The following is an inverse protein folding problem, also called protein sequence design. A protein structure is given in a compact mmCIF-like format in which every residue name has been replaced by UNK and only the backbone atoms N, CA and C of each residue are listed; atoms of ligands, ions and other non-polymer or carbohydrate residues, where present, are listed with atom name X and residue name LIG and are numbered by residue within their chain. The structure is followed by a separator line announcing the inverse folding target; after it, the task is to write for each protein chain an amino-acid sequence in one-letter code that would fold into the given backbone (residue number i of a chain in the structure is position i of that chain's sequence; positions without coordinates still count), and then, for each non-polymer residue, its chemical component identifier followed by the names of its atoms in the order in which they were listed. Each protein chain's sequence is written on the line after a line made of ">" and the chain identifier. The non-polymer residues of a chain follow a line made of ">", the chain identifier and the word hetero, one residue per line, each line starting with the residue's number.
data_IF_026692058802
#
_entry.id   IF_026692058802
#
_cell.length_a   1.000
_cell.length_b   1.000
_cell.length_c   1.000
_cell.angle_alpha   90.00
_cell.angle_beta   90.00
_cell.angle_gamma   90.00
#
_symmetry.space_group_name_H-M   'P 1'
#
loop_
_entity.id
_entity.type
_entity.pdbx_description
1 polymer ?
#
# COMPACT_ATOMS: atom_id res chain seq x y z
N UNK A 1 13.46 26.99 -67.89
CA UNK A 1 13.33 25.62 -67.69
C UNK A 1 12.57 25.32 -66.70
N UNK A 2 11.22 25.21 -66.44
CA UNK A 2 10.46 25.33 -65.27
C UNK A 2 10.84 24.14 -64.13
N UNK A 3 11.13 24.39 -62.81
CA UNK A 3 11.40 23.80 -61.89
C UNK A 3 10.21 22.94 -60.72
N UNK A 4 10.12 22.04 -61.42
CA UNK A 4 8.80 21.22 -60.27
C UNK A 4 8.96 21.18 -59.13
N UNK A 5 8.09 21.88 -58.33
CA UNK A 5 7.76 21.79 -57.18
C UNK A 5 7.48 20.16 -56.88
N UNK A 6 8.17 19.49 -56.10
CA UNK A 6 7.64 18.22 -55.37
C UNK A 6 7.07 18.46 -54.25
N UNK A 7 5.49 18.35 -54.60
CA UNK A 7 4.47 18.71 -53.28
C UNK A 7 4.35 17.06 -52.51
N UNK A 8 5.28 17.05 -51.54
CA UNK A 8 5.29 15.92 -50.57
C UNK A 8 3.84 16.12 -49.98
N UNK A 9 3.04 14.85 -50.51
CA UNK A 9 1.86 14.40 -50.42
C UNK A 9 2.04 13.64 -48.63
N UNK A 10 2.03 14.67 -47.74
CA UNK A 10 1.49 14.07 -46.18
C UNK A 10 -0.08 12.77 -46.27
N UNK A 11 0.37 11.41 -45.93
CA UNK A 11 -0.28 10.73 -46.22
C UNK A 11 -1.66 10.98 -44.66
N UNK A 12 -2.83 11.99 -45.22
CA UNK A 12 -4.07 11.73 -44.77
C UNK A 12 -4.89 10.73 -44.86
N UNK A 13 -4.44 9.56 -44.54
CA UNK A 13 -5.32 8.62 -44.62
C UNK A 13 -5.16 8.15 -43.47
N UNK A 14 -5.88 7.92 -41.95
CA UNK A 14 -6.97 7.05 -41.65
C UNK A 14 -7.77 7.48 -40.29
N UNK A 15 -8.09 8.58 -40.75
CA UNK A 15 -8.77 9.45 -39.36
C UNK A 15 -10.29 8.80 -40.01
N UNK A 16 -10.98 7.90 -39.56
CA UNK A 16 -12.29 7.20 -39.70
C UNK A 16 -12.56 7.54 -38.65
N UNK A 17 -13.79 8.30 -38.52
CA UNK A 17 -14.74 8.44 -37.42
C UNK A 17 -14.68 7.35 -37.16
N UNK A 18 -14.57 6.98 -35.59
CA UNK A 18 -14.97 6.07 -35.07
C UNK A 18 -16.36 6.38 -33.98
N UNK A 19 -17.49 5.90 -34.84
CA UNK A 19 -18.89 6.37 -33.91
C UNK A 19 -18.28 5.26 -32.77
N UNK A 20 -18.33 6.27 -31.76
CA UNK A 20 -18.66 5.15 -30.05
C UNK A 20 -20.21 4.89 -29.38
N UNK A 21 -20.06 4.22 -29.61
CA UNK A 21 -21.61 3.87 -28.95
C UNK A 21 -21.98 5.17 -27.84
N UNK A 22 -22.93 5.40 -27.50
CA UNK A 22 -23.73 6.20 -26.37
C UNK A 22 -23.73 5.38 -24.94
N UNK A 23 -23.63 6.18 -24.35
CA UNK A 23 -23.45 5.49 -22.48
C UNK A 23 -24.85 4.01 -22.72
N UNK A 24 -24.92 3.47 -22.42
CA UNK A 24 -26.22 2.50 -22.17
C UNK A 24 -26.61 2.83 -20.26
N UNK A 25 -27.75 3.06 -20.58
CA UNK A 25 -28.76 2.98 -19.45
C UNK A 25 -29.30 1.75 -18.95
N UNK A 26 -29.31 0.57 -18.12
CA UNK A 26 -30.22 -0.08 -18.30
C UNK A 26 -31.01 0.50 -16.72
N UNK A 27 -32.48 -0.55 -17.02
CA UNK A 27 -33.54 -0.13 -16.20
C UNK A 27 -33.62 -0.42 -14.68
N UNK A 28 -32.12 -0.47 -14.03
CA UNK A 28 -31.98 0.07 -12.72
C UNK A 28 -30.23 0.58 -12.50
N UNK A 29 -30.95 2.00 -12.60
CA UNK A 29 -29.73 3.12 -12.11
C UNK A 29 -28.33 2.62 -12.84
N UNK A 30 -28.02 1.43 -12.79
CA UNK A 30 -26.30 1.99 -12.93
C UNK A 30 -25.63 2.19 -14.42
N UNK A 31 -25.22 3.66 -14.64
CA UNK A 31 -24.69 4.20 -16.06
C UNK A 31 -23.00 3.85 -16.38
N UNK A 32 -23.27 2.92 -17.65
CA UNK A 32 -22.10 2.30 -18.34
C UNK A 32 -21.71 2.53 -19.51
N UNK A 33 -20.23 2.60 -19.63
CA UNK A 33 -19.82 2.41 -21.09
C UNK A 33 -19.09 1.45 -21.52
N UNK A 34 -19.61 1.03 -22.33
CA UNK A 34 -18.68 -0.52 -22.83
C UNK A 34 -18.38 0.14 -24.69
N UNK A 35 -16.99 -0.06 -24.82
CA UNK A 35 -16.10 0.44 -25.92
C UNK A 35 -14.50 -0.64 -26.19
N UNK A 36 -15.37 -2.22 -25.74
CA UNK A 36 -14.21 -2.77 -26.19
C UNK A 36 -14.21 -3.23 -27.96
N UNK A 37 -13.07 -3.20 -28.32
CA UNK A 37 -12.22 -3.33 -29.57
C UNK A 37 -12.52 -2.26 -29.65
N UNK A 38 -12.83 -0.58 -29.74
CA UNK A 38 -13.21 0.44 -30.29
C UNK A 38 -11.95 0.90 -31.25
N UNK A 39 -10.75 0.56 -30.70
CA UNK A 39 -9.60 1.12 -31.00
C UNK A 39 -9.27 2.29 -30.47
N UNK A 40 -9.87 2.84 -29.20
CA UNK A 40 -9.63 4.31 -28.55
C UNK A 40 -8.02 4.35 -27.97
N UNK A 41 -7.81 5.67 -28.10
CA UNK A 41 -6.11 6.13 -27.73
C UNK A 41 -6.21 6.79 -27.27
N UNK A 42 -7.07 7.56 -26.63
CA UNK A 42 -7.45 9.08 -25.75
C UNK A 42 -8.63 8.67 -25.05
N UNK A 43 -8.68 8.92 -23.67
CA UNK A 43 -9.77 9.60 -22.87
C UNK A 43 -10.69 10.77 -23.34
N UNK A 44 -9.59 11.57 -24.00
CA UNK A 44 -9.80 13.44 -24.10
C UNK A 44 -10.55 13.64 -25.03
N UNK A 45 -10.35 12.15 -26.32
CA UNK A 45 -10.50 12.26 -27.52
C UNK A 45 -12.24 12.91 -27.80
N UNK A 46 -11.77 13.99 -29.01
CA UNK A 46 -12.89 14.67 -29.83
C UNK A 46 -14.53 13.26 -29.88
N UNK A 47 -15.30 13.13 -28.99
CA UNK A 47 -16.61 12.40 -29.21
C UNK A 47 -16.61 11.20 -28.34
N UNK A 48 -15.93 11.23 -26.97
CA UNK A 48 -15.86 10.51 -26.29
C UNK A 48 -16.13 10.98 -24.99
N UNK A 49 -17.54 10.93 -24.74
CA UNK A 49 -18.22 11.70 -23.62
C UNK A 49 -18.07 10.98 -21.93
N UNK A 50 -16.91 11.11 -21.37
CA UNK A 50 -16.68 10.47 -20.30
C UNK A 50 -17.14 11.66 -19.38
N UNK A 51 -18.84 10.32 -18.72
CA UNK A 51 -19.50 11.31 -17.41
C UNK A 51 -18.67 11.25 -15.72
N UNK A 52 -19.25 11.85 -14.95
CA UNK A 52 -18.48 11.23 -13.73
C UNK A 52 -19.79 10.52 -12.61
N UNK A 53 -21.38 10.08 -13.65
CA UNK A 53 -21.89 9.15 -13.24
C UNK A 53 -22.14 8.11 -13.41
N UNK A 54 -20.65 7.47 -14.55
CA UNK A 54 -20.68 6.19 -14.95
C UNK A 54 -20.10 5.38 -13.77
N UNK A 55 -20.33 3.94 -13.58
CA UNK A 55 -20.09 3.43 -12.54
C UNK A 55 -19.42 1.97 -13.61
N UNK A 56 -19.53 1.66 -14.56
CA UNK A 56 -19.08 0.36 -15.29
C UNK A 56 -18.35 1.15 -16.34
N UNK A 57 -17.14 0.64 -16.94
CA UNK A 57 -16.17 1.27 -17.51
C UNK A 57 -15.66 0.20 -18.46
N UNK A 58 -15.52 -0.44 -19.68
CA UNK A 58 -15.21 -1.58 -20.11
C UNK A 58 -14.45 -0.84 -21.76
N UNK A 59 -13.15 -0.78 -21.21
CA UNK A 59 -12.01 -0.13 -22.31
C UNK A 59 -11.82 -1.41 -23.17
N UNK A 60 -11.46 -2.37 -22.69
CA UNK A 60 -10.67 -3.46 -23.04
C UNK A 60 -10.76 -3.63 -24.70
N UNK A 61 -9.63 -4.24 -24.89
CA UNK A 61 -9.31 -4.28 -26.34
C UNK A 61 -8.75 -3.01 -27.17
N UNK A 62 -8.43 -2.21 -26.76
CA UNK A 62 -8.19 -0.61 -27.46
C UNK A 62 -6.50 -0.21 -27.30
N UNK A 63 -6.23 0.78 -27.76
CA UNK A 63 -4.67 1.47 -27.88
C UNK A 63 -4.88 2.38 -26.97
N UNK A 64 -5.28 2.45 -26.15
CA UNK A 64 -4.50 3.24 -24.63
C UNK A 64 -3.29 3.07 -23.61
N UNK A 65 -2.67 4.05 -24.22
CA UNK A 65 -0.88 4.45 -23.44
C UNK A 65 -1.25 4.94 -22.00
N UNK A 66 -2.14 6.01 -21.36
CA UNK A 66 -2.26 6.82 -20.71
C UNK A 66 -3.62 7.53 -20.38
N UNK A 67 -3.80 7.57 -19.08
CA UNK A 67 -5.04 7.26 -18.87
C UNK A 67 -5.67 9.19 -18.23
N UNK A 68 -4.97 9.80 -18.78
CA UNK A 68 -5.36 11.41 -18.96
C UNK A 68 -6.71 11.42 -19.30
N UNK A 69 -7.37 11.98 -18.21
CA UNK A 69 -9.23 11.96 -18.81
C UNK A 69 -10.02 11.06 -17.99
N UNK A 70 -9.35 9.73 -17.00
CA UNK A 70 -10.05 9.08 -16.40
C UNK A 70 -10.66 10.12 -14.93
N UNK A 71 -9.93 10.71 -14.75
CA UNK A 71 -10.31 11.77 -13.43
C UNK A 71 -11.67 12.10 -13.32
N UNK A 72 -12.37 12.04 -14.63
CA UNK A 72 -13.79 12.73 -14.62
C UNK A 72 -14.68 11.38 -13.81
N UNK A 73 -14.07 10.21 -14.12
CA UNK A 73 -14.90 9.00 -13.60
C UNK A 73 -14.92 8.83 -12.30
N UNK A 74 -15.32 10.05 -10.90
CA UNK A 74 -15.38 9.58 -9.38
C UNK A 74 -16.30 8.64 -9.30
N UNK A 75 -17.36 8.14 -9.92
CA UNK A 75 -18.45 6.84 -9.60
C UNK A 75 -18.06 5.88 -9.91
N UNK A 76 -16.75 5.54 -10.47
CA UNK A 76 -16.30 4.50 -11.19
C UNK A 76 -15.99 3.18 -10.24
N UNK A 77 -17.25 1.97 -10.24
CA UNK A 77 -16.74 0.94 -9.50
C UNK A 77 -15.57 -0.65 -10.56
N UNK A 78 -16.21 -0.17 -11.66
CA UNK A 78 -15.23 -1.71 -12.23
C UNK A 78 -15.01 -0.61 -13.66
N UNK A 79 -13.80 -1.06 -13.90
CA UNK A 79 -12.97 -0.34 -14.83
C UNK A 79 -12.09 -1.24 -15.67
N UNK A 80 -12.41 -1.89 -16.70
CA UNK A 80 -11.67 -3.15 -17.60
C UNK A 80 -10.66 -2.13 -18.19
N UNK A 81 -9.37 -2.63 -18.44
CA UNK A 81 -8.31 -1.72 -19.24
C UNK A 81 -7.76 -2.94 -19.51
N UNK A 82 -7.76 -3.74 -20.08
CA UNK A 82 -7.53 -5.43 -20.19
C UNK A 82 -6.80 -5.36 -21.76
N UNK A 83 -6.06 -5.72 -22.27
CA UNK A 83 -5.78 -5.80 -24.08
C UNK A 83 -5.47 -4.16 -24.87
N UNK A 84 -4.63 -3.50 -23.95
CA UNK A 84 -4.64 -1.97 -24.04
C UNK A 84 -2.57 -2.09 -24.19
N UNK A 85 -1.95 -0.82 -24.01
CA UNK A 85 -0.62 -0.01 -24.34
C UNK A 85 0.41 0.15 -23.19
N UNK A 86 -0.38 0.41 -21.92
CA UNK A 86 0.46 0.82 -20.70
C UNK A 86 1.73 0.17 -20.49
N UNK A 87 3.00 1.26 -20.30
CA UNK A 87 4.31 0.81 -20.30
C UNK A 87 5.16 1.33 -19.04
N UNK A 88 4.28 2.30 -18.17
CA UNK A 88 4.98 2.79 -17.21
C UNK A 88 3.69 3.01 -16.08
N UNK A 89 4.53 3.68 -14.81
CA UNK A 89 3.35 3.86 -13.63
C UNK A 89 2.88 4.96 -14.72
N UNK A 90 1.92 5.07 -14.58
CA UNK A 90 0.78 6.17 -15.32
C UNK A 90 -0.65 6.31 -14.91
N UNK A 91 -0.73 5.92 -13.68
CA UNK A 91 -2.45 5.31 -13.11
C UNK A 91 -2.52 6.36 -12.04
N UNK A 92 -1.69 7.25 -11.63
CA UNK A 92 -1.81 8.54 -11.25
C UNK A 92 -3.23 9.19 -10.85
N UNK A 93 -3.59 8.96 -12.43
CA UNK A 93 -4.89 9.79 -12.96
C UNK A 93 -6.46 8.96 -12.04
N UNK A 94 -6.17 7.82 -11.38
CA UNK A 94 -6.97 6.60 -10.91
C UNK A 94 -7.29 7.37 -9.36
N UNK A 95 -6.59 8.38 -8.81
CA UNK A 95 -6.70 8.82 -7.43
C UNK A 95 -8.13 9.58 -7.32
N UNK A 96 -9.16 9.65 -8.37
CA UNK A 96 -10.29 10.59 -8.55
C UNK A 96 -10.72 8.98 -8.34
N UNK A 97 -10.60 8.39 -8.80
CA UNK A 97 -11.57 6.94 -8.45
C UNK A 97 -12.23 6.54 -6.97
N UNK A 98 -11.93 6.85 -6.06
CA UNK A 98 -11.76 6.64 -5.01
C UNK A 98 -13.23 5.16 -4.64
N UNK A 99 -13.56 5.28 -5.34
CA UNK A 99 -14.57 4.20 -5.27
C UNK A 99 -14.60 3.00 -5.94
N UNK A 100 -13.79 2.90 -6.52
CA UNK A 100 -13.01 1.55 -8.06
C UNK A 100 -13.05 0.63 -6.77
N UNK A 101 -13.47 -1.03 -7.05
CA UNK A 101 -13.56 -2.06 -6.38
C UNK A 101 -13.23 -3.00 -7.87
N UNK A 102 -13.32 -3.01 -8.72
CA UNK A 102 -12.33 -3.60 -9.50
C UNK A 102 -11.48 -3.30 -10.88
N UNK A 103 -10.47 -3.58 -11.03
CA UNK A 103 -9.28 -2.97 -11.68
C UNK A 103 -8.68 -3.89 -12.85
N UNK A 104 -8.59 -4.32 -13.93
CA UNK A 104 -8.29 -5.06 -14.49
C UNK A 104 -7.44 -4.33 -15.59
N UNK A 105 -6.18 -4.27 -15.42
CA UNK A 105 -5.19 -3.56 -16.24
C UNK A 105 -4.14 -5.16 -17.13
N UNK A 106 -5.03 -6.59 -16.89
CA UNK A 106 -4.43 -7.42 -17.81
C UNK A 106 -4.04 -7.14 -19.17
N UNK A 107 -2.99 -8.11 -19.78
CA UNK A 107 -2.56 -7.96 -21.35
C UNK A 107 -2.15 -6.53 -21.39
N UNK A 108 -1.24 -5.80 -20.64
CA UNK A 108 -0.52 -4.47 -20.90
C UNK A 108 0.76 -5.01 -21.30
N UNK A 109 1.86 -3.74 -20.74
CA UNK A 109 3.56 -4.07 -21.12
C UNK A 109 3.94 -3.15 -19.50
N UNK A 110 3.25 -3.48 -18.43
CA UNK A 110 2.85 -2.56 -17.44
C UNK A 110 4.35 -3.57 -16.37
N UNK A 111 5.49 -2.50 -15.72
CA UNK A 111 7.05 -3.02 -15.27
C UNK A 111 6.80 -2.86 -13.86
N UNK A 112 5.65 -2.35 -13.03
CA UNK A 112 5.16 -2.21 -11.67
C UNK A 112 4.01 -2.01 -12.09
N UNK A 113 3.37 -2.56 -10.49
CA UNK A 113 2.03 -2.42 -10.01
C UNK A 113 2.00 -0.82 -9.61
N UNK A 114 2.74 -0.19 -9.32
CA UNK A 114 2.89 1.52 -8.83
C UNK A 114 1.83 2.66 -9.68
N UNK A 115 0.66 2.48 -8.65
CA UNK A 115 -0.61 3.16 -8.92
C UNK A 115 -1.46 3.94 -7.71
N UNK A 116 -2.18 4.94 -7.95
CA UNK A 116 -2.71 5.55 -6.69
C UNK A 116 -3.30 4.99 -5.57
N UNK A 117 -3.62 5.49 -4.28
CA UNK A 117 -3.96 4.40 -3.25
C UNK A 117 -5.27 4.28 -3.77
N UNK A 118 -5.94 2.99 -3.49
CA UNK A 118 -7.45 3.22 -3.85
C UNK A 118 -7.95 2.05 -3.06
N UNK A 119 -8.76 3.22 -2.08
CA UNK A 119 -9.64 2.35 -0.42
C UNK A 119 -10.45 1.63 -0.62
N UNK A 120 -11.08 1.05 -1.84
CA UNK A 120 -12.29 0.73 -1.81
C UNK A 120 -11.94 -1.10 -3.23
N UNK A 121 -10.68 -0.82 -3.73
CA UNK A 121 -10.45 -1.66 -4.42
C UNK A 121 -10.15 -3.69 -3.89
N UNK A 122 -11.17 -4.13 -4.79
CA UNK A 122 -11.50 -5.79 -4.18
C UNK A 122 -10.42 -6.59 -4.56
N UNK A 123 -10.80 -6.16 -6.20
CA UNK A 123 -9.97 -7.41 -7.35
C UNK A 123 -8.78 -6.41 -8.30
N UNK A 124 -7.84 -6.69 -8.03
CA UNK A 124 -7.14 -6.35 -9.08
C UNK A 124 -6.13 -7.37 -9.84
N UNK A 125 -6.32 -7.11 -11.34
CA UNK A 125 -5.92 -8.28 -12.38
C UNK A 125 -5.07 -7.64 -13.04
N UNK A 126 -3.61 -7.94 -13.00
CA UNK A 126 -2.81 -7.81 -13.55
C UNK A 126 -1.84 -8.49 -14.25
N UNK A 127 -2.59 -9.80 -14.35
CA UNK A 127 -1.97 -10.67 -15.28
C UNK A 127 -1.23 -10.51 -16.87
N UNK A 128 -0.34 -11.28 -17.45
CA UNK A 128 0.28 -10.90 -18.18
C UNK A 128 1.01 -9.39 -19.16
N UNK A 129 1.39 -9.12 -18.11
CA UNK A 129 2.34 -7.96 -18.23
C UNK A 129 4.04 -7.79 -18.05
N UNK A 130 4.70 -7.21 -17.92
CA UNK A 130 5.78 -7.00 -17.58
C UNK A 130 6.38 -6.81 -16.13
N UNK A 131 5.45 -7.36 -15.28
CA UNK A 131 5.77 -6.78 -13.64
C UNK A 131 6.88 -7.42 -12.87
N UNK A 132 7.85 -7.06 -12.45
CA UNK A 132 8.73 -7.58 -12.11
C UNK A 132 9.34 -6.67 -10.56
N UNK A 133 8.79 -6.11 -9.86
CA UNK A 133 8.86 -5.88 -9.00
C UNK A 133 7.84 -5.20 -8.05
N UNK A 134 7.64 -5.28 -6.34
CA UNK A 134 6.82 -4.66 -5.52
C UNK A 134 7.23 -3.60 -5.22
N UNK A 135 8.10 -2.69 -5.57
CA UNK A 135 8.72 -1.12 -5.62
C UNK A 135 7.21 -0.49 -5.93
N UNK A 136 6.59 0.37 -5.23
CA UNK A 136 5.68 1.56 -5.74
C UNK A 136 4.15 0.56 -5.26
N UNK A 137 4.04 -0.05 -4.85
CA UNK A 137 2.45 -1.15 -4.34
C UNK A 137 1.90 -0.47 -3.57
N UNK A 138 0.62 0.21 -4.64
CA UNK A 138 -0.06 0.84 -3.81
C UNK A 138 -1.11 0.61 -2.70
N UNK A 139 -1.52 1.65 -1.74
CA UNK A 139 -2.43 1.22 -0.34
C UNK A 139 -4.13 0.28 -1.16
N UNK A 140 -3.68 -0.30 -0.62
CA UNK A 140 -5.17 -1.39 -0.98
C UNK A 140 -5.49 -1.99 0.33
N UNK A 141 -6.22 -1.61 1.21
CA UNK A 141 -6.65 -1.63 2.22
C UNK A 141 -8.06 -3.17 1.99
N UNK A 142 -8.99 -3.03 1.05
CA UNK A 142 -9.25 -3.71 1.24
C UNK A 142 -9.65 -4.48 -0.05
N UNK A 143 -8.26 -5.17 -0.89
CA UNK A 143 -8.08 -5.82 -1.57
C UNK A 143 -8.37 -7.40 -1.40
N UNK A 144 -8.98 -8.16 -1.96
CA UNK A 144 -9.66 -9.65 -1.87
C UNK A 144 -8.90 -10.55 -2.73
N UNK A 145 -8.95 -9.66 -3.74
CA UNK A 145 -8.02 -10.67 -4.93
C UNK A 145 -7.04 -10.48 -6.10
N UNK A 146 -5.42 -10.55 -5.69
CA UNK A 146 -4.35 -10.14 -6.79
C UNK A 146 -3.92 -11.05 -7.81
N UNK A 147 -4.33 -10.99 -9.09
CA UNK A 147 -3.96 -11.22 -10.01
C UNK A 147 -2.44 -11.24 -10.98
N UNK A 148 -1.18 -11.30 -10.75
CA UNK A 148 0.09 -11.60 -11.20
C UNK A 148 0.28 -12.42 -12.30
N UNK A 149 -0.19 -13.47 -12.55
CA UNK A 149 0.00 -14.28 -13.36
C UNK A 149 0.71 -13.72 -14.74
N UNK A 150 1.50 -14.82 -15.38
CA UNK A 150 2.32 -14.61 -16.55
C UNK A 150 2.82 -12.76 -16.38
N UNK A 151 3.61 -13.09 -15.61
CA UNK A 151 4.67 -11.81 -15.07
C UNK A 151 6.03 -12.15 -14.57
N UNK A 152 7.25 -11.63 -14.64
CA UNK A 152 8.43 -11.79 -14.48
C UNK A 152 8.34 -12.03 -12.92
N UNK A 153 7.83 -10.69 -12.67
CA UNK A 153 7.72 -11.33 -11.01
C UNK A 153 7.11 -12.99 -10.02
N UNK A 154 6.92 -13.95 -10.62
CA UNK A 154 6.66 -14.56 -10.31
C UNK A 154 7.84 -15.70 -10.25
N UNK A 155 9.09 -15.28 -10.31
CA UNK A 155 10.28 -15.82 -10.51
C UNK A 155 11.08 -15.43 -8.77
N UNK A 156 10.14 -14.25 -8.18
CA UNK A 156 10.59 -13.27 -7.07
C UNK A 156 9.93 -15.14 -5.86
N UNK A 157 11.12 -15.79 -5.08
CA UNK A 157 10.99 -16.79 -4.13
C UNK A 157 9.89 -15.93 -3.10
N UNK A 158 8.75 -17.25 -2.66
CA UNK A 158 7.96 -16.22 -2.00
C UNK A 158 6.97 -15.35 -2.08
N UNK A 159 6.65 -14.60 -3.65
CA UNK A 159 5.75 -14.11 -3.44
C UNK A 159 4.64 -13.93 -2.82
N UNK A 160 4.00 -14.43 -2.62
CA UNK A 160 2.91 -14.74 -2.01
C UNK A 160 2.27 -14.21 -0.79
N UNK A 161 3.47 -14.73 0.00
CA UNK A 161 4.13 -13.95 1.63
C UNK A 161 4.28 -12.44 1.54
N UNK A 162 5.26 -12.14 0.89
CA UNK A 162 5.66 -10.82 0.39
C UNK A 162 4.05 -10.04 -0.19
N UNK A 163 3.25 -10.30 -0.90
CA UNK A 163 1.75 -9.96 -1.41
C UNK A 163 0.52 -9.79 -0.24
N UNK A 164 0.91 -11.06 1.05
CA UNK A 164 -0.11 -10.88 2.54
C UNK A 164 0.35 -9.77 3.14
N UNK A 165 2.04 -9.56 2.79
CA UNK A 165 2.85 -8.78 3.40
C UNK A 165 1.93 -7.21 3.28
N UNK A 166 2.08 -7.24 2.35
CA UNK A 166 1.76 -5.43 1.42
C UNK A 166 0.04 -5.68 1.64
N UNK A 167 -1.01 -6.28 1.47
CA UNK A 167 -2.03 -5.94 1.72
C UNK A 167 -2.80 -6.00 2.64
N UNK A 168 -2.02 -6.92 3.49
CA UNK A 168 -2.72 -7.75 5.01
C UNK A 168 -4.21 -8.61 4.84
N UNK A 169 -4.44 -8.85 6.22
CA UNK A 169 -5.51 -10.11 6.37
C UNK A 169 -6.70 -9.82 5.61
N UNK A 170 -6.90 -8.49 4.69
CA UNK A 170 -8.33 -8.57 3.09
C UNK A 170 -7.86 -9.25 2.38
N UNK A 171 -6.37 -10.13 1.87
CA UNK A 171 -6.24 -10.88 0.71
C UNK A 171 -6.84 -12.22 0.93
N UNK A 172 -7.66 -12.75 0.11
CA UNK A 172 -8.05 -14.03 0.11
C UNK A 172 -7.64 -14.98 -1.31
N UNK A 173 -7.38 -14.39 -1.65
CA UNK A 173 -7.02 -15.30 -3.08
C UNK A 173 -5.76 -14.60 -4.13
N UNK A 174 -4.84 -15.18 -4.25
CA UNK A 174 -3.72 -15.26 -5.45
C UNK A 174 -3.53 -16.03 -6.16
N UNK A 175 -3.72 -14.96 -7.51
CA UNK A 175 -3.68 -15.99 -8.46
C UNK A 175 -4.78 -16.99 -8.94
N UNK A 176 -6.08 -16.42 -8.43
CA UNK A 176 -7.14 -17.21 -8.68
C UNK A 176 -7.08 -18.61 -7.12
N UNK A 177 -6.48 -18.64 -6.87
CA UNK A 177 -6.56 -19.56 -6.12
C UNK A 177 -6.67 -19.21 -5.00
N UNK A 178 -7.00 -19.68 -3.83
CA UNK A 178 -6.55 -19.62 -2.06
C UNK A 178 -5.22 -19.04 -1.72
N UNK A 179 -5.51 -18.78 -0.50
CA UNK A 179 -3.98 -18.67 -0.05
C UNK A 179 -3.41 -19.80 0.31
N UNK A 180 -1.89 -20.23 0.42
CA UNK A 180 -0.99 -21.39 0.81
C UNK A 180 -1.07 -20.95 2.32
N UNK A 181 -1.16 -22.68 3.09
CA UNK A 181 -1.36 -21.85 4.48
C UNK A 181 0.62 -22.14 4.40
N UNK A 182 1.62 -22.67 4.05
CA UNK A 182 2.59 -22.41 4.39
C UNK A 182 2.94 -20.88 3.59
N UNK A 183 2.82 -19.98 2.62
CA UNK A 183 2.84 -18.39 2.78
C UNK A 183 2.20 -17.66 3.62
N UNK A 184 1.43 -17.97 4.15
CA UNK A 184 0.40 -17.23 5.37
C UNK A 184 1.34 -17.70 6.77
N UNK A 185 1.88 -18.41 7.00
CA UNK A 185 2.34 -19.07 7.71
C UNK A 185 3.65 -18.39 7.76
N UNK A 186 4.45 -18.07 6.57
CA UNK A 186 5.99 -17.43 6.46
C UNK A 186 5.79 -16.25 6.57
N UNK A 187 4.22 -15.06 6.07
CA UNK A 187 4.31 -14.15 5.95
C UNK A 187 4.33 -13.50 7.68
N UNK A 188 3.73 -14.35 8.38
CA UNK A 188 3.42 -14.04 10.16
C UNK A 188 5.15 -14.07 10.73
N UNK A 189 5.78 -14.47 10.05
CA UNK A 189 7.44 -14.80 10.87
C UNK A 189 8.11 -13.22 10.56
N UNK A 190 7.62 -12.36 9.42
CA UNK A 190 8.16 -11.06 9.00
C UNK A 190 7.81 -9.83 10.10
N UNK A 191 9.20 -9.18 10.30
CA UNK A 191 8.95 -7.89 11.24
C UNK A 191 7.70 -6.87 10.77
N UNK A 192 7.03 -6.11 11.58
CA UNK A 192 5.81 -5.55 11.18
C UNK A 192 6.14 -4.48 9.90
N UNK A 193 7.28 -3.87 10.15
CA UNK A 193 7.28 -2.75 8.86
C UNK A 193 7.97 -3.14 7.39
N UNK A 194 8.69 -4.55 7.27
CA UNK A 194 8.33 -4.93 6.15
C UNK A 194 7.90 -5.04 4.55
N UNK A 195 6.35 -4.44 5.41
CA UNK A 195 5.42 -4.11 4.24
C UNK A 195 6.04 -2.70 3.60
N UNK A 196 6.42 -2.35 4.52
CA UNK A 196 6.93 -0.36 4.11
C UNK A 196 8.60 -0.69 3.40
N UNK A 197 9.02 -1.62 3.86
CA UNK A 197 10.49 -2.14 3.15
C UNK A 197 10.02 -2.47 1.91
N UNK A 198 8.97 -3.23 1.04
CA UNK A 198 8.78 -3.97 0.03
C UNK A 198 8.68 -2.78 -0.53
N UNK A 199 7.59 -1.97 -0.40
CA UNK A 199 6.82 -0.84 -1.18
C UNK A 199 8.03 0.35 -1.41
N UNK A 200 9.20 0.22 -0.86
CA UNK A 200 10.61 0.81 -1.31
C UNK A 200 11.38 0.26 -1.70
N UNK A 201 11.23 -1.37 -2.49
CA UNK A 201 12.05 -1.80 -2.74
C UNK A 201 13.02 -2.11 -2.13
N UNK A 202 13.19 -2.87 -1.07
CA UNK A 202 13.99 -4.47 -0.23
C UNK A 202 13.70 -5.30 -0.93
N UNK A 203 14.88 -6.20 -1.35
CA UNK A 203 15.22 -7.39 -1.66
C UNK A 203 14.04 -8.40 -1.12
N UNK A 204 13.39 -9.09 -1.09
CA UNK A 204 12.51 -9.82 -0.42
C UNK A 204 13.43 -11.40 -0.12
N UNK A 205 14.07 -11.51 1.03
CA UNK A 205 14.42 -12.91 1.64
C UNK A 205 14.09 -13.57 2.80
N UNK A 206 14.46 -14.65 3.18
CA UNK A 206 13.85 -15.66 4.08
C UNK A 206 14.04 -14.66 5.72
N UNK A 207 12.98 -15.80 6.21
CA UNK A 207 12.41 -14.54 7.06
C UNK A 207 13.53 -14.79 8.38
N UNK A 208 14.81 -16.01 8.45
CA UNK A 208 15.98 -15.62 9.31
C UNK A 208 16.59 -14.47 9.39
N UNK A 209 16.64 -13.74 8.03
CA UNK A 209 17.39 -12.60 7.98
C UNK A 209 16.70 -11.47 8.06
N UNK A 210 15.14 -11.55 8.07
CA UNK A 210 14.24 -10.45 7.65
C UNK A 210 14.55 -9.19 8.08
N UNK A 211 14.52 -9.38 9.79
CA UNK A 211 14.71 -8.41 10.78
C UNK A 211 15.76 -7.31 10.39
N UNK A 212 17.37 -8.47 10.46
CA UNK A 212 18.40 -7.68 10.06
C UNK A 212 18.69 -6.74 8.76
N UNK A 213 18.01 -7.57 7.83
CA UNK A 213 18.16 -6.93 7.11
C UNK A 213 17.17 -5.66 6.35
N UNK A 214 16.01 -5.62 6.79
CA UNK A 214 15.20 -4.56 7.05
C UNK A 214 15.59 -3.37 7.48
N UNK A 215 16.33 -3.32 8.73
CA UNK A 215 17.08 -2.85 9.57
C UNK A 215 18.18 -1.80 8.90
N UNK A 216 18.68 -2.50 8.40
CA UNK A 216 20.19 -2.42 7.63
C UNK A 216 19.50 -1.35 6.23
N UNK A 217 18.29 -1.71 5.70
CA UNK A 217 17.61 -1.20 5.02
C UNK A 217 16.36 0.07 5.01
N UNK A 218 16.59 0.55 6.20
CA UNK A 218 16.14 1.53 6.84
C UNK A 218 17.25 2.14 7.07
N UNK A 219 18.17 1.95 7.73
CA UNK A 219 19.22 2.55 8.69
C UNK A 219 19.95 3.58 7.24
N UNK A 220 20.12 2.80 6.30
CA UNK A 220 20.57 3.33 4.32
C UNK A 220 19.47 4.48 4.12
N UNK A 221 18.74 4.09 4.29
CA UNK A 221 17.33 5.13 3.79
C UNK A 221 17.89 6.87 4.59
N UNK A 222 17.65 6.23 6.01
CA UNK A 222 17.99 7.24 7.18
C UNK A 222 19.48 7.63 7.28
N UNK A 223 20.49 7.56 6.77
CA UNK A 223 21.99 8.07 7.05
C UNK A 223 22.02 9.29 6.94
N UNK A 224 21.29 10.11 6.17
CA UNK A 224 20.94 11.87 6.51
C UNK A 224 20.47 12.10 7.27
N UNK A 225 19.12 11.44 7.79
CA UNK A 225 18.46 11.84 9.09
C UNK A 225 19.27 11.94 10.15
N UNK A 226 20.21 11.50 10.60
CA UNK A 226 20.95 11.26 11.69
C UNK A 226 22.43 12.16 11.39
N UNK A 227 23.05 13.32 12.36
CA UNK A 227 24.29 13.56 12.61
C UNK A 227 25.60 12.75 12.02
N UNK A 228 26.37 13.08 11.36
CA UNK A 228 27.47 12.22 10.74
C UNK A 228 28.16 11.54 12.18
N UNK A 229 28.34 12.18 13.07
CA UNK A 229 29.50 11.07 13.91
C UNK A 229 28.33 10.45 15.01
N UNK A 230 27.22 10.20 14.28
CA UNK A 230 26.48 9.03 15.11
C UNK A 230 25.56 8.35 14.44
N UNK A 231 25.39 6.87 15.03
CA UNK A 231 24.91 5.83 14.28
C UNK A 231 23.79 5.26 14.97
N UNK A 232 23.15 4.70 14.21
CA UNK A 232 21.58 3.94 14.80
C UNK A 232 21.95 2.72 14.81
N UNK A 233 21.94 2.43 16.31
CA UNK A 233 22.49 0.78 16.82
C UNK A 233 21.04 0.13 17.10
N UNK A 234 19.64 0.70 17.46
CA UNK A 234 18.89 0.15 17.12
C UNK A 234 17.41 0.77 17.07
N UNK A 235 16.42 0.56 16.38
CA UNK A 235 14.94 1.46 16.49
C UNK A 235 14.05 0.28 16.46
N UNK A 236 13.22 -0.27 18.06
CA UNK A 236 12.50 -1.07 17.97
C UNK A 236 11.15 -0.28 18.92
N UNK A 237 9.96 -0.88 18.40
CA UNK A 237 9.25 -0.82 19.69
C UNK A 237 8.61 -2.44 20.72
N UNK A 238 8.36 -1.79 21.77
CA UNK A 238 8.19 -3.42 22.89
C UNK A 238 6.69 -4.17 21.83
N UNK A 239 6.35 -4.99 22.33
CA UNK A 239 5.39 -5.45 21.64
C UNK A 239 4.11 -5.06 22.58
N UNK A 240 2.95 -4.42 21.78
CA UNK A 240 2.04 -3.58 22.33
C UNK A 240 0.96 -4.99 23.27
N UNK A 241 0.36 -4.49 23.66
CA UNK A 241 -0.43 -5.34 24.64
C UNK A 241 -1.72 -3.71 25.09
N UNK A 242 -2.81 -4.42 25.36
CA UNK A 242 -3.66 -3.10 25.68
C UNK A 242 -3.92 -3.26 27.16
N UNK A 243 -3.52 -1.87 27.97
CA UNK A 243 -3.66 -1.13 29.25
C UNK A 243 -1.94 -1.40 29.64
N UNK A 244 -0.77 -2.35 29.10
CA UNK A 244 0.18 -2.32 29.44
C UNK A 244 1.43 -1.23 28.78
N UNK A 245 2.09 -1.25 29.49
CA UNK A 245 3.35 -0.14 29.14
C UNK A 245 4.03 -0.70 28.03
N UNK A 246 4.15 0.37 27.08
CA UNK A 246 4.80 -0.20 25.52
C UNK A 246 6.11 0.59 25.00
N UNK A 247 7.06 0.60 25.59
CA UNK A 247 8.32 1.18 25.23
C UNK A 247 9.06 1.43 23.98
N UNK A 248 9.26 2.59 23.17
CA UNK A 248 10.41 2.83 21.99
C UNK A 248 11.72 2.62 22.61
N UNK A 249 12.41 1.85 21.78
CA UNK A 249 14.08 1.94 21.44
C UNK A 249 14.66 2.68 20.67
N UNK A 250 15.21 3.61 20.88
CA UNK A 250 15.85 3.99 19.92
C UNK A 250 17.05 4.55 20.62
N UNK A 251 18.53 3.66 19.73
CA UNK A 251 20.04 3.60 20.56
C UNK A 251 20.56 4.12 19.77
N UNK A 252 21.29 5.60 19.55
CA UNK A 252 21.63 6.15 19.15
C UNK A 252 23.53 6.11 19.66
N UNK A 253 24.46 5.97 18.89
CA UNK A 253 26.07 6.44 19.48
C UNK A 253 26.64 7.27 18.51
N UNK A 254 27.04 7.63 19.26
CA UNK A 254 28.73 8.64 19.25
C UNK A 254 29.58 7.71 18.73
N UNK A 255 30.24 8.60 17.33
CA UNK A 255 31.95 7.51 16.89
C UNK A 255 33.03 7.78 17.69
N UNK A 256 32.84 9.17 18.10
CA UNK A 256 34.21 9.16 19.25
C UNK A 256 33.86 9.37 21.13
N UNK A 257 34.79 9.48 21.96
CA UNK A 257 35.08 9.22 23.47
C UNK A 257 34.56 10.60 24.19
N UNK A 258 34.18 11.52 23.19
CA UNK A 258 34.46 12.92 23.72
C UNK A 258 32.37 13.10 23.95
N UNK A 259 32.49 13.83 25.23
CA UNK A 259 31.02 14.41 25.45
C UNK A 259 30.69 15.46 23.77
N UNK A 260 29.91 14.86 23.37
CA UNK A 260 29.05 16.22 22.61
C UNK A 260 28.26 17.59 23.15
N UNK A 261 29.31 18.60 23.12
CA UNK A 261 28.36 19.72 23.39
C UNK A 261 28.13 20.34 22.39
N UNK A 262 27.19 20.72 21.46
CA UNK A 262 25.60 20.81 22.40
C UNK A 262 25.00 18.90 22.40
N UNK A 263 24.74 18.41 23.80
CA UNK A 263 23.87 17.00 23.49
C UNK A 263 22.71 16.51 22.97
N UNK A 264 22.95 15.41 21.74
CA UNK A 264 22.04 14.53 20.85
C UNK A 264 20.71 14.73 22.17
N UNK A 265 19.88 15.35 21.43
CA UNK A 265 18.44 15.02 21.94
C UNK A 265 17.21 14.48 21.46
N UNK A 266 16.58 13.52 21.72
CA UNK A 266 15.49 12.27 20.97
C UNK A 266 14.38 13.38 21.34
N UNK A 267 13.34 13.77 20.30
CA UNK A 267 11.91 14.00 20.52
C UNK A 267 11.06 13.08 20.03
N UNK A 268 9.69 12.56 20.28
CA UNK A 268 9.63 11.07 20.07
C UNK A 268 7.61 12.13 20.11
N UNK A 269 7.21 11.23 18.52
CA UNK A 269 5.48 11.45 18.95
C UNK A 269 5.02 9.68 18.35
N UNK A 270 4.05 9.50 18.91
CA UNK A 270 3.42 8.29 18.59
C UNK A 270 2.38 8.80 17.82
N UNK A 271 2.03 7.51 16.64
CA UNK A 271 1.09 7.16 15.80
C UNK A 271 0.05 5.93 15.72
N UNK A 272 -1.14 6.11 15.68
CA UNK A 272 -1.99 4.59 15.69
C UNK A 272 -2.32 4.71 14.06
N UNK A 273 -2.12 3.66 13.70
CA UNK A 273 -1.80 3.05 12.30
C UNK A 273 -2.77 2.09 11.99
N UNK A 274 -3.63 1.58 10.91
CA UNK A 274 -4.22 0.87 10.36
C UNK A 274 -3.25 -0.60 10.01
N UNK A 275 -3.51 -1.85 9.69
CA UNK A 275 -2.81 -2.93 9.40
C UNK A 275 -1.86 -2.39 8.01
N UNK A 276 -2.31 -1.77 7.64
CA UNK A 276 -1.24 -1.98 5.94
C UNK A 276 -0.68 -0.75 5.93
N UNK A 277 -0.17 -0.12 7.17
CA UNK A 277 0.99 0.73 7.30
C UNK A 277 1.11 1.83 6.38
N UNK A 278 -0.23 2.53 5.69
CA UNK A 278 -0.76 3.20 4.63
C UNK A 278 -0.85 4.63 5.84
N UNK A 279 -1.71 4.62 6.42
CA UNK A 279 -2.17 6.10 7.44
C UNK A 279 -1.89 5.79 8.77
N UNK A 280 -1.34 7.00 9.25
CA UNK A 280 -0.87 6.77 10.64
C UNK A 280 -1.36 8.17 11.58
N UNK A 281 -2.36 8.01 12.39
CA UNK A 281 -3.05 9.65 13.12
C UNK A 281 -2.15 9.02 14.18
N UNK A 282 -1.51 11.00 14.71
CA UNK A 282 -0.41 11.35 15.44
C UNK A 282 -1.89 10.92 16.83
N UNK A 283 -1.12 10.34 17.52
CA UNK A 283 -1.66 10.24 19.14
C UNK A 283 -1.46 11.74 20.08
N UNK A 284 -2.49 12.69 20.12
CA UNK A 284 -2.10 13.72 20.67
C UNK A 284 -1.50 13.32 22.21
N UNK A 285 -0.51 14.50 22.47
CA UNK A 285 0.31 14.54 23.55
C UNK A 285 1.19 13.28 24.18
N UNK A 286 1.16 12.23 22.97
CA UNK A 286 1.90 11.07 23.50
C UNK A 286 3.12 11.28 22.80
N UNK A 287 4.23 11.62 23.35
CA UNK A 287 5.50 11.96 23.19
C UNK A 287 6.66 11.79 23.60
N UNK A 288 6.21 10.94 24.68
CA UNK A 288 7.18 10.31 25.75
C UNK A 288 7.89 9.12 25.14
N UNK A 289 8.99 8.29 25.57
CA UNK A 289 9.49 7.13 25.06
C UNK A 289 8.12 5.99 25.31
N UNK A 290 7.30 6.23 25.77
CA UNK A 290 6.61 5.08 26.41
C UNK A 290 5.07 5.57 25.85
N UNK A 291 4.25 4.50 25.62
CA UNK A 291 2.61 5.06 25.54
C UNK A 291 1.77 4.00 25.67
N UNK A 292 0.34 4.02 26.65
CA UNK A 292 -0.21 2.51 27.13
C UNK A 292 -1.16 2.47 26.17
N UNK A 293 -0.81 1.56 25.10
CA UNK A 293 -2.40 0.97 24.50
C UNK A 293 -3.83 0.87 24.73
N UNK A 294 -4.60 1.93 24.51
CA UNK A 294 -6.24 1.50 24.85
C UNK A 294 -6.81 0.53 24.01
N UNK A 295 -8.18 0.20 24.79
CA UNK A 295 -8.67 -0.96 24.24
C UNK A 295 -8.79 -0.69 22.18
N UNK A 296 -9.54 0.95 22.71
CA UNK A 296 -9.95 1.17 20.59
C UNK A 296 -8.56 1.06 19.99
N UNK A 297 -7.48 1.04 20.55
CA UNK A 297 -6.36 0.20 19.85
C UNK A 297 -6.00 -0.62 19.40
N UNK A 298 -6.80 -1.99 20.15
CA UNK A 298 -6.70 -3.50 19.72
C UNK A 298 -7.06 -3.79 18.33
N UNK A 299 -5.83 -4.27 17.64
CA UNK A 299 -5.46 -4.65 16.27
C UNK A 299 -4.86 -3.67 15.45
N UNK A 300 -4.76 -2.38 15.80
CA UNK A 300 -4.15 -1.43 15.06
C UNK A 300 -2.45 -1.68 15.24
N UNK A 301 -1.83 -0.86 14.51
CA UNK A 301 -0.37 -0.87 14.39
C UNK A 301 0.09 0.57 15.23
N UNK A 302 1.24 0.60 16.32
CA UNK A 302 1.80 1.98 16.25
C UNK A 302 2.92 2.19 15.71
N UNK A 303 3.16 3.21 15.39
CA UNK A 303 4.40 3.79 15.09
C UNK A 303 4.74 5.14 15.90
N UNK A 304 6.20 4.81 15.99
CA UNK A 304 7.11 5.85 16.84
C UNK A 304 7.72 6.77 15.88
N UNK A 305 7.86 8.00 15.57
CA UNK A 305 8.58 8.84 14.65
C UNK A 305 9.64 9.24 16.06
N UNK A 306 10.89 9.68 15.72
CA UNK A 306 12.06 10.14 16.45
C UNK A 306 12.61 11.18 15.80
N UNK A 307 12.56 12.14 16.05
CA UNK A 307 13.24 13.29 15.68
C UNK A 307 14.56 13.71 16.55
N UNK A 308 15.92 13.81 15.73
CA UNK A 308 16.98 14.32 16.09
C UNK A 308 17.15 15.69 16.62
N UNK A 309 17.59 16.31 17.36
CA UNK A 309 18.11 17.55 17.81
C UNK A 309 19.17 18.03 17.99
N UNK A 310 20.60 18.13 17.51
CA UNK A 310 21.59 18.59 17.69
C UNK A 310 22.24 20.39 17.53
N UNK A 311 22.38 20.41 18.64
CA UNK A 311 21.97 22.17 19.19
C UNK A 311 20.54 22.96 18.61
N UNK A 312 20.78 23.70 17.79
CA UNK A 312 19.71 23.98 16.49
C UNK A 312 19.31 23.31 15.83
N UNK A 313 20.07 22.12 15.24
CA UNK A 313 19.64 21.40 14.28
C UNK A 313 18.56 20.17 14.42
N UNK A 314 17.73 20.75 13.56
CA UNK A 314 16.69 19.36 13.42
C UNK A 314 16.56 18.35 12.45
N UNK A 315 16.72 17.64 12.40
CA UNK A 315 17.13 15.83 11.89
C UNK A 315 15.59 15.49 11.33
N UNK A 316 15.29 15.22 10.51
CA UNK A 316 14.21 14.67 9.70
C UNK A 316 13.95 12.96 10.46
N UNK A 317 12.92 12.90 10.96
CA UNK A 317 12.53 11.99 11.94
C UNK A 317 12.44 10.56 11.38
N UNK A 318 13.31 9.85 12.26
CA UNK A 318 13.73 8.24 11.68
C UNK A 318 12.38 7.44 12.80
N UNK A 319 11.58 6.37 12.21
CA UNK A 319 11.01 5.57 12.98
C UNK A 319 10.98 3.85 13.32
N UNK A 320 10.14 3.51 14.10
CA UNK A 320 9.88 2.22 14.34
C UNK A 320 8.29 1.97 14.39
N UNK A 321 7.76 0.75 14.23
CA UNK A 321 6.64 0.27 14.01
C UNK A 321 6.22 -1.52 14.59
N UNK A 322 5.11 -1.13 15.28
CA UNK A 322 5.33 -2.24 16.43
C UNK A 322 4.47 -3.24 15.87
N UNK A 323 4.54 -4.50 16.28
CA UNK A 323 3.32 -5.47 15.96
C UNK A 323 2.33 -5.02 16.32
N UNK A 324 0.93 -6.03 16.05
CA UNK A 324 -0.16 -5.22 16.38
C UNK A 324 -0.55 -5.50 17.96
N UNK A 325 -1.31 -4.83 18.48
CA UNK A 325 -1.75 -4.53 19.51
C UNK A 325 -2.54 -5.91 19.84
N UNK A 326 -1.92 -6.17 21.22
CA UNK A 326 -2.86 -7.62 21.61
C UNK A 326 -4.21 -7.15 22.44
N UNK A 327 -4.74 -7.78 22.60
CA UNK A 327 -5.97 -7.73 24.27
C UNK A 327 -5.03 -7.83 25.07
N UNK A 328 -5.16 -7.56 26.42
CA UNK A 328 -5.13 -7.12 27.57
C UNK A 328 -5.36 -8.72 28.07
N UNK A 329 -4.69 -9.79 29.45
CA UNK A 329 -4.81 -10.85 29.73
C UNK A 329 -5.93 -10.36 31.37
N UNK A 330 -6.28 -9.02 31.17
CA UNK A 330 -6.81 -8.66 32.35
C UNK A 330 -8.59 -9.16 32.30
N UNK A 331 -8.95 -9.42 31.40
CA UNK A 331 -10.29 -9.86 31.19
C UNK A 331 -10.92 -11.37 31.70
N UNK A 332 -9.87 -12.20 31.58
CA UNK A 332 -10.09 -13.70 32.05
C UNK A 332 -10.43 -13.49 33.44
N UNK A 333 -9.40 -12.69 34.02
CA UNK A 333 -9.67 -12.59 35.77
C UNK A 333 -11.18 -12.22 36.26
N UNK A 334 -11.60 -11.65 35.39
CA UNK A 334 -13.18 -10.76 35.73
C UNK A 334 -13.80 -11.76 35.57
N UNK A 335 -13.71 -12.42 34.35
CA UNK A 335 -15.02 -13.72 34.11
C UNK A 335 -14.68 -15.17 34.80
N UNK A 336 -13.49 -15.58 35.64
CA UNK A 336 -12.97 -16.23 36.47
C UNK A 336 -13.96 -15.72 37.75
N UNK A 337 -13.76 -15.02 38.31
CA UNK A 337 -13.62 -14.20 39.60
C UNK A 337 -15.38 -14.11 39.57
N UNK A 338 -16.36 -13.47 38.50
CA UNK A 338 -17.52 -13.66 38.61
C UNK A 338 -18.45 -14.51 38.57
N UNK A 339 -17.78 -15.75 38.26
CA UNK A 339 -17.82 -17.22 38.37
C UNK A 339 -17.81 -17.65 39.31
N UNK A 340 -16.80 -17.50 39.94
CA UNK A 340 -16.58 -18.35 41.48
C UNK A 340 -17.35 -17.51 42.35
N UNK A 341 -17.67 -15.81 42.33
CA UNK A 341 -18.60 -15.47 43.37
C UNK A 341 -20.00 -15.91 43.26
N UNK A 342 -20.72 -16.97 42.33
CA UNK A 342 -22.02 -17.56 42.28
C UNK A 342 -21.49 -18.79 42.45
N UNK A 343 -20.19 -19.42 42.98
CA UNK A 343 -20.51 -20.41 43.82
C UNK A 343 -20.31 -20.88 45.00
N UNK A 344 -20.04 -19.86 45.52
CA UNK A 344 -20.18 -19.75 47.42
C UNK A 344 -21.24 -19.73 48.22
N UNK A 345 -22.32 -19.28 47.46
CA UNK A 345 -23.61 -19.25 48.17
C UNK A 345 -24.98 -19.98 48.50
N UNK A 346 -24.21 -21.37 48.64
CA UNK A 346 -25.19 -22.50 49.28
C UNK A 346 -24.80 -23.49 50.70
N UNK A 347 -25.01 -23.68 51.68
CA UNK A 347 -25.39 -24.40 52.70
C UNK A 347 -24.72 -24.18 53.88
N UNK A 348 -25.01 -23.54 54.68
CA UNK A 348 -25.55 -23.20 55.89
C UNK A 348 -26.61 -23.33 56.34
N UNK A 349 -27.14 -24.38 56.67
CA UNK A 349 -28.35 -24.71 57.69
C UNK A 349 -28.12 -26.24 58.17
#
# INVERSE_FOLDING_TARGET
>A
MSGRRKGSTADSRDSRFIVLPQVEIKANDDLRLDLRGHRVRSLNASGLNLSSHLEFVYLRDNLLSTLEGVEVLTRVKVLDLSFNEFKGPGFEPLENCKVLQFLSVAQNKLKSLTMASQPRLQVLAASKNKISTLKGFPYLPVLEHLRVEENPILKMPHLEAASILLVGPTLKKFNDRDLSREEVALAKRYPAHTALCIRDGWEFNRPEHAAESTFCFLVEKWKDHIPLDFFLKEASIDKPVEEDMCRCHFTIIHDGAASTDPPLVLKYQWFCGDISLSNFIPIPEATDEVYWPKHDDIGKVLKVECSLTLGEMVYPPIFAISSRISRGRFVLFLYIMYNLDEQLTIGIK
#
